data_IF_387779971084
#
_entry.id   IF_387779971084
#
_cell.length_a   1.000
_cell.length_b   1.000
_cell.length_c   1.000
_cell.angle_alpha   90.00
_cell.angle_beta   90.00
_cell.angle_gamma   90.00
#
_symmetry.space_group_name_H-M   'P 1'
#
loop_
_entity.id
_entity.type
_entity.pdbx_description
1 polymer ?
#
# COMPACT_ATOMS: atom_id res chain seq x y z
N UNK A 1 16.06 -21.47 -30.00
CA UNK A 1 16.14 -21.51 -28.42
C UNK A 1 16.59 -20.44 -27.68
N UNK A 2 15.78 -18.95 -27.74
CA UNK A 2 16.42 -18.38 -26.47
C UNK A 2 15.06 -18.26 -25.67
N UNK A 3 16.36 -18.57 -24.71
CA UNK A 3 15.42 -19.09 -23.38
C UNK A 3 15.46 -17.57 -23.40
N UNK A 4 14.83 -16.77 -23.32
CA UNK A 4 14.53 -15.61 -22.38
C UNK A 4 13.80 -15.62 -20.94
N UNK A 5 14.96 -16.21 -19.87
CA UNK A 5 14.20 -16.49 -18.53
C UNK A 5 13.91 -14.69 -18.51
N UNK A 6 12.52 -14.30 -18.43
CA UNK A 6 12.45 -13.35 -18.13
C UNK A 6 12.69 -13.05 -16.65
N UNK A 7 13.89 -12.37 -16.34
CA UNK A 7 14.30 -12.12 -14.82
C UNK A 7 13.18 -10.97 -14.25
N UNK A 8 12.78 -11.62 -13.37
CA UNK A 8 12.09 -10.42 -12.52
C UNK A 8 12.90 -9.00 -12.46
N UNK A 9 12.03 -7.53 -12.29
CA UNK A 9 12.64 -6.43 -12.83
C UNK A 9 14.00 -6.77 -10.81
N UNK A 10 15.05 -5.77 -11.83
CA UNK A 10 16.38 -5.83 -10.67
C UNK A 10 16.02 -4.85 -9.31
N UNK A 11 15.29 -4.03 -10.18
CA UNK A 11 15.01 -2.67 -8.91
C UNK A 11 13.95 -3.72 -7.75
N UNK A 12 13.14 -4.31 -8.03
CA UNK A 12 12.41 -5.40 -6.97
C UNK A 12 13.32 -6.50 -6.70
N UNK A 13 14.69 -6.77 -6.43
CA UNK A 13 14.97 -7.84 -6.33
C UNK A 13 15.16 -7.43 -4.17
N UNK A 14 15.86 -6.70 -4.17
CA UNK A 14 15.77 -6.20 -2.78
C UNK A 14 14.06 -5.93 -1.39
N UNK A 15 13.29 -6.38 -2.72
CA UNK A 15 11.85 -6.34 -2.15
C UNK A 15 11.07 -7.82 -1.58
N UNK A 16 10.97 -7.92 -0.31
CA UNK A 16 10.73 -9.15 0.43
C UNK A 16 8.96 -9.33 -0.16
N UNK A 17 8.17 -8.44 -0.32
CA UNK A 17 6.77 -8.62 -0.03
C UNK A 17 5.97 -7.74 -0.97
N UNK A 18 5.63 -7.62 -1.63
CA UNK A 18 4.43 -6.76 -2.90
C UNK A 18 3.30 -6.83 -2.31
N UNK A 19 2.46 -5.91 -2.04
CA UNK A 19 1.28 -5.75 -1.62
C UNK A 19 0.51 -4.71 -2.80
N UNK A 20 -0.56 -5.02 -3.52
CA UNK A 20 -1.48 -4.18 -4.48
C UNK A 20 -2.45 -3.97 -2.91
N UNK A 21 -2.68 -2.67 -3.13
CA UNK A 21 -3.68 -1.99 -2.32
C UNK A 21 -4.72 -0.79 -3.34
N UNK A 22 -6.56 -2.06 -3.81
CA UNK A 22 -7.35 -2.39 -4.67
C UNK A 22 -8.27 -1.26 -3.93
N UNK A 23 -9.42 -0.96 -4.56
CA UNK A 23 -10.58 -0.60 -4.41
C UNK A 23 -11.50 -0.68 -5.68
N UNK A 24 -12.75 -0.68 -5.69
CA UNK A 24 -13.46 -0.69 -6.80
C UNK A 24 -13.83 0.45 -7.69
N UNK A 25 -14.60 1.57 -6.40
CA UNK A 25 -14.52 2.94 -6.93
C UNK A 25 -13.80 3.72 -6.12
N UNK A 26 -13.58 5.01 -6.79
CA UNK A 26 -13.01 6.15 -6.09
C UNK A 26 -13.46 6.50 -4.61
N UNK A 27 -12.79 7.27 -4.14
CA UNK A 27 -13.59 7.92 -2.53
C UNK A 27 -13.53 6.96 -1.67
N UNK A 28 -13.21 5.93 -1.97
CA UNK A 28 -13.59 5.06 -0.76
C UNK A 28 -12.51 5.16 0.48
N UNK A 29 -11.36 6.05 0.52
CA UNK A 29 -10.38 6.16 1.14
C UNK A 29 -9.07 5.14 1.14
N UNK A 30 -9.04 4.80 -0.44
CA UNK A 30 -7.84 4.07 -0.46
C UNK A 30 -6.23 4.02 0.07
N UNK A 31 -5.91 5.39 -0.69
CA UNK A 31 -4.97 5.74 -0.86
C UNK A 31 -4.26 6.70 0.84
N UNK A 32 -5.89 7.11 2.08
CA UNK A 32 -5.67 7.03 3.57
C UNK A 32 -5.18 5.59 4.21
N UNK A 33 -6.04 4.65 3.22
CA UNK A 33 -5.90 3.02 3.83
C UNK A 33 -4.29 2.49 3.62
N UNK A 34 -4.23 2.83 2.26
CA UNK A 34 -2.22 2.53 2.22
C UNK A 34 -1.32 3.13 2.75
N UNK A 35 -1.56 4.45 2.94
CA UNK A 35 -0.70 5.42 3.65
C UNK A 35 -0.42 5.08 5.22
N UNK A 36 -2.03 4.53 6.11
CA UNK A 36 -1.90 4.45 7.46
C UNK A 36 -0.90 2.94 7.43
N UNK A 37 -0.89 1.63 6.25
CA UNK A 37 -0.79 0.96 6.01
C UNK A 37 0.85 0.73 6.37
N UNK A 38 0.91 1.71 5.71
CA UNK A 38 2.90 2.17 5.89
C UNK A 38 3.62 2.83 6.45
N UNK A 39 2.86 3.64 7.68
CA UNK A 39 2.90 3.71 8.59
C UNK A 39 3.08 3.27 9.80
N UNK A 40 1.73 2.36 9.97
CA UNK A 40 2.13 1.27 11.18
C UNK A 40 3.41 0.11 10.98
N UNK A 41 3.37 -0.36 9.66
CA UNK A 41 4.52 -1.29 9.45
C UNK A 41 5.87 -0.68 9.67
N UNK A 42 6.27 0.54 9.43
CA UNK A 42 7.56 1.51 9.65
C UNK A 42 7.68 1.60 11.34
N UNK A 43 6.50 2.24 11.70
CA UNK A 43 6.06 2.09 13.24
C UNK A 43 6.74 0.77 13.84
N UNK A 44 6.13 0.02 13.17
CA UNK A 44 6.53 -1.70 13.66
C UNK A 44 8.24 -2.09 13.56
N UNK A 45 9.27 -1.17 13.00
CA UNK A 45 10.27 -0.99 12.34
C UNK A 45 10.43 -1.84 10.83
N UNK A 46 9.83 -2.28 9.99
CA UNK A 46 9.81 -2.91 9.12
C UNK A 46 10.26 -1.19 7.80
N UNK A 47 11.45 -1.97 6.81
CA UNK A 47 11.69 -1.37 5.93
C UNK A 47 10.01 -1.35 4.54
N UNK A 48 9.54 -0.14 3.85
CA UNK A 48 8.30 0.31 3.19
C UNK A 48 9.11 1.29 2.60
N UNK A 49 8.10 0.73 1.34
CA UNK A 49 7.96 1.59 0.34
C UNK A 49 6.90 1.61 -0.48
N UNK A 50 6.16 2.72 -0.67
CA UNK A 50 5.05 2.98 -1.41
C UNK A 50 5.19 3.41 -2.84
N UNK A 51 4.54 3.06 -3.30
CA UNK A 51 4.28 3.17 -5.14
C UNK A 51 2.84 3.59 -5.34
N UNK A 52 2.76 5.05 -5.52
CA UNK A 52 1.28 5.15 -6.18
C UNK A 52 1.19 5.19 -7.97
N UNK A 53 0.67 4.31 -8.73
CA UNK A 53 -0.11 4.34 -9.65
C UNK A 53 -0.84 5.02 -9.94
N UNK A 54 -1.27 5.79 -9.38
CA UNK A 54 -2.93 6.35 -9.57
C UNK A 54 -2.40 7.62 -10.19
N UNK A 55 -2.00 7.25 -11.60
CA UNK A 55 -0.98 8.41 -12.32
C UNK A 55 -1.98 10.00 -12.66
N UNK A 56 -3.62 9.43 -12.50
CA UNK A 56 -4.61 10.42 -13.07
C UNK A 56 -4.82 11.51 -11.86
N UNK A 57 -4.67 11.59 -10.74
CA UNK A 57 -4.88 12.00 -9.27
C UNK A 57 -3.79 11.54 -8.46
N UNK A 58 -2.74 11.73 -8.46
CA UNK A 58 -1.85 11.10 -7.38
C UNK A 58 -1.33 11.42 -6.08
N UNK A 59 -1.86 11.00 -4.75
CA UNK A 59 -2.42 11.53 -3.48
C UNK A 59 -1.38 11.07 -2.56
N UNK A 60 -0.67 10.33 -2.95
CA UNK A 60 0.42 10.15 -1.68
C UNK A 60 1.67 11.23 -1.27
N UNK A 61 1.77 12.11 -2.39
CA UNK A 61 2.52 13.53 -1.89
C UNK A 61 1.97 14.11 -0.96
N UNK A 62 0.59 14.18 -0.89
CA UNK A 62 0.41 14.63 -0.12
C UNK A 62 -0.23 13.86 1.40
N UNK A 63 -0.67 13.12 1.10
CA UNK A 63 -0.83 12.51 2.48
C UNK A 63 0.93 12.04 3.17
N UNK A 64 1.54 12.19 2.59
CA UNK A 64 2.57 12.12 3.77
C UNK A 64 3.42 14.02 3.71
N UNK A 65 2.84 14.92 3.35
CA UNK A 65 3.03 16.21 3.58
C UNK A 65 4.07 16.52 2.64
N UNK A 66 4.84 15.98 1.63
CA UNK A 66 5.74 15.98 0.78
C UNK A 66 5.63 16.08 -0.73
N UNK A 67 4.37 17.46 -1.02
CA UNK A 67 4.47 17.78 -2.14
C UNK A 67 5.12 18.53 -2.46
N UNK A 68 6.66 19.54 -1.58
CA UNK A 68 7.35 19.59 -2.35
C UNK A 68 8.65 19.20 -2.56
N UNK A 69 8.83 17.75 -2.26
CA UNK A 69 9.75 17.10 -2.84
C UNK A 69 9.62 17.13 -4.22
N UNK A 70 10.88 16.23 -4.87
CA UNK A 70 11.26 15.95 -6.45
C UNK A 70 11.97 14.46 -6.50
N UNK A 71 11.37 13.31 -7.05
CA UNK A 71 12.63 12.29 -7.15
C UNK A 71 13.93 12.90 -7.79
N UNK A 72 15.07 12.29 -7.43
CA UNK A 72 16.18 13.01 -7.64
C UNK A 72 16.66 11.63 -9.14
N UNK A 73 17.00 11.58 -10.31
CA UNK A 73 17.68 11.20 -10.76
C UNK A 73 19.77 10.39 -10.32
N UNK A 74 19.31 9.23 -10.30
CA UNK A 74 20.95 8.72 -10.34
C UNK A 74 21.82 7.91 -11.54
N UNK A 75 22.65 7.80 -11.71
CA UNK A 75 23.30 6.31 -12.29
C UNK A 75 22.40 5.57 -12.35
N UNK A 76 22.12 4.95 -11.15
CA UNK A 76 21.54 3.75 -11.10
C UNK A 76 20.03 3.83 -11.26
N UNK A 77 19.36 4.92 -11.55
CA UNK A 77 18.18 4.80 -11.04
C UNK A 77 17.35 6.16 -10.68
N UNK A 78 15.89 6.15 -10.59
CA UNK A 78 15.34 7.21 -9.50
C UNK A 78 15.42 6.75 -8.05
N UNK A 79 16.06 7.71 -7.63
CA UNK A 79 15.83 7.39 -6.04
C UNK A 79 14.79 8.08 -5.66
N UNK A 80 13.95 6.91 -4.93
CA UNK A 80 12.76 7.06 -4.07
C UNK A 80 12.70 8.23 -2.77
N UNK A 81 11.80 9.12 -2.64
CA UNK A 81 11.59 10.57 -2.04
C UNK A 81 11.78 9.40 0.00
N UNK A 82 12.20 9.63 0.72
CA UNK A 82 12.46 9.12 2.17
C UNK A 82 11.17 10.26 2.86
N UNK A 83 10.75 9.52 3.57
CA UNK A 83 9.80 10.61 4.65
C UNK A 83 10.71 10.86 6.00
N UNK A 84 11.44 10.67 6.03
CA UNK A 84 12.51 10.91 7.35
C UNK A 84 14.15 10.90 7.44
N UNK A 85 15.00 11.30 8.14
CA UNK A 85 16.02 10.60 8.10
C UNK A 85 16.88 9.28 8.95
N UNK A 86 15.88 8.75 8.82
CA UNK A 86 15.53 6.77 9.42
C UNK A 86 15.44 6.16 8.13
N UNK A 87 14.97 6.58 7.04
CA UNK A 87 15.10 5.88 5.88
C UNK A 87 14.33 4.32 5.88
N UNK A 88 12.99 4.27 6.72
CA UNK A 88 12.37 3.09 7.17
C UNK A 88 11.29 3.17 5.89
N UNK A 89 11.24 4.54 5.45
CA UNK A 89 9.59 4.49 4.69
C UNK A 89 10.09 5.88 3.36
N UNK A 90 10.11 4.89 2.36
CA UNK A 90 10.26 5.95 1.12
C UNK A 90 8.67 5.58 0.25
N UNK A 91 8.99 7.13 -0.52
CA UNK A 91 7.77 6.96 -1.82
C UNK A 91 7.93 7.18 -3.03
N UNK A 92 6.97 6.98 -3.36
CA UNK A 92 7.29 7.37 -5.54
C UNK A 92 5.94 7.10 -6.28
N UNK A 93 5.91 8.55 -6.43
CA UNK A 93 4.47 8.96 -7.08
C UNK A 93 4.91 9.70 -8.56
N UNK A 94 3.56 9.68 -9.67
CA UNK A 94 3.88 10.86 -10.10
C UNK A 94 3.71 12.36 -10.15
N UNK A 95 3.37 12.54 -8.65
CA UNK A 95 3.11 13.74 -7.89
C UNK A 95 4.89 14.46 -7.94
N UNK A 96 5.70 13.54 -7.76
CA UNK A 96 7.01 14.08 -7.61
C UNK A 96 7.80 14.49 -8.84
N UNK A 97 7.31 13.85 -10.03
CA UNK A 97 7.65 14.02 -11.36
C UNK A 97 7.42 15.13 -12.09
N UNK A 98 5.78 15.76 -11.46
CA UNK A 98 4.95 17.15 -12.04
C UNK A 98 5.76 17.89 -11.47
N UNK A 99 6.01 19.42 -12.47
CA UNK A 99 6.63 20.63 -12.52
C UNK A 99 5.34 21.60 -11.16
N UNK A 100 4.27 21.99 -11.71
CA UNK A 100 3.51 22.20 -10.71
C UNK A 100 2.40 21.28 -9.98
N UNK A 101 2.18 21.63 -8.48
CA UNK A 101 1.07 20.72 -7.95
C UNK A 101 -0.43 20.60 -8.73
N UNK A 102 -0.58 21.71 -9.59
CA UNK A 102 -2.34 21.68 -10.26
C UNK A 102 -2.45 20.77 -11.57
N UNK A 103 -0.94 20.56 -12.33
CA UNK A 103 -1.20 20.13 -13.57
C UNK A 103 -1.91 18.91 -13.58
N UNK A 104 -3.02 18.50 -14.78
CA UNK A 104 -3.67 17.85 -14.71
C UNK A 104 -3.01 17.00 -15.71
N UNK A 105 -2.96 15.70 -15.59
CA UNK A 105 -2.23 14.38 -16.77
C UNK A 105 -3.42 13.93 -17.19
N UNK A 106 -3.22 14.15 -18.51
CA UNK A 106 -4.54 13.77 -19.40
C UNK A 106 -2.68 13.37 -20.28
N UNK A 107 -3.16 11.56 -20.09
CA UNK A 107 -2.30 11.09 -20.94
C UNK A 107 -2.91 9.75 -21.63
N UNK A 108 -2.46 9.15 -22.80
CA UNK A 108 -2.69 7.72 -23.55
C UNK A 108 -2.29 6.94 -22.94
N UNK A 109 -2.99 6.14 -22.69
CA UNK A 109 -2.73 4.29 -22.14
C UNK A 109 -1.47 3.77 -22.47
N UNK A 110 -1.00 3.87 -23.51
CA UNK A 110 0.53 3.45 -23.73
C UNK A 110 1.90 4.33 -22.87
N UNK A 111 1.57 5.67 -22.30
CA UNK A 111 2.52 6.16 -21.97
C UNK A 111 2.21 5.85 -19.79
N UNK A 112 0.72 5.78 -19.66
CA UNK A 112 0.86 4.98 -18.62
C UNK A 112 1.26 3.81 -18.29
N UNK A 113 1.23 3.03 -18.90
CA UNK A 113 1.60 1.93 -19.12
C UNK A 113 3.33 2.03 -19.31
N UNK A 114 3.62 2.85 -19.90
CA UNK A 114 5.72 3.28 -20.13
C UNK A 114 5.91 3.40 -18.59
N UNK A 115 5.18 5.02 -17.61
CA UNK A 115 5.26 5.03 -16.35
C UNK A 115 5.19 4.51 -15.37
N UNK A 116 4.53 3.00 -15.68
CA UNK A 116 4.36 1.99 -14.45
C UNK A 116 5.33 1.41 -14.86
N UNK A 117 5.66 0.80 -15.68
CA UNK A 117 7.16 0.26 -16.70
C UNK A 117 8.75 0.72 -15.52
N UNK A 118 8.76 2.22 -16.00
CA UNK A 118 9.52 3.19 -15.42
C UNK A 118 9.54 2.47 -13.90
N UNK A 119 8.41 3.28 -12.77
CA UNK A 119 8.38 2.70 -11.93
C UNK A 119 8.80 1.39 -11.05
N UNK A 120 8.43 0.54 -11.77
CA UNK A 120 9.27 -1.15 -11.47
C UNK A 120 10.24 -1.07 -12.12
N UNK A 121 10.99 -0.83 -13.16
CA UNK A 121 11.93 -0.77 -13.29
C UNK A 121 13.17 -0.03 -13.19
N UNK A 122 13.36 0.87 -12.74
CA UNK A 122 13.77 1.93 -13.13
C UNK A 122 14.38 2.49 -11.44
N UNK A 123 13.25 2.22 -10.10
CA UNK A 123 13.59 3.05 -9.28
C UNK A 123 14.37 2.11 -7.93
N UNK A 124 15.23 2.76 -7.49
CA UNK A 124 16.36 2.17 -6.65
C UNK A 124 15.44 2.00 -5.31
N UNK A 125 14.90 1.23 -5.22
CA UNK A 125 13.96 0.83 -3.71
C UNK A 125 14.89 0.59 -2.70
N UNK A 126 16.38 -0.63 -3.10
CA UNK A 126 17.03 -1.06 -2.15
C UNK A 126 16.50 -2.47 -1.31
N UNK A 127 16.55 -2.24 -0.51
CA UNK A 127 16.09 -3.34 0.47
C UNK A 127 14.68 -3.27 1.62
N UNK A 128 13.77 -3.81 1.17
CA UNK A 128 12.28 -3.26 1.43
C UNK A 128 11.74 -4.89 2.02
N UNK A 129 11.04 -4.58 3.05
CA UNK A 129 10.23 -5.24 3.79
C UNK A 129 8.89 -5.88 2.95
N UNK A 130 7.91 -4.74 2.84
CA UNK A 130 7.18 -4.52 1.88
C UNK A 130 7.17 -3.27 1.14
N UNK A 131 6.49 -3.44 -0.07
CA UNK A 131 6.35 -2.18 -1.22
C UNK A 131 4.73 -2.53 -0.89
N UNK A 132 4.22 -1.47 -0.96
CA UNK A 132 2.95 -1.21 -0.97
C UNK A 132 2.45 -0.40 -1.90
N UNK A 133 1.45 -0.78 -3.15
CA UNK A 133 1.14 -0.09 -4.29
C UNK A 133 -0.17 0.20 -4.15
N UNK A 134 -0.05 1.81 -4.47
CA UNK A 134 -1.73 2.27 -4.04
C UNK A 134 -1.94 2.15 -5.97
N UNK A 135 -3.20 1.58 -6.04
CA UNK A 135 -3.87 1.38 -7.89
C UNK A 135 -4.83 2.55 -7.90
N UNK A 136 -4.95 3.10 -9.08
CA UNK A 136 -6.47 3.74 -9.29
C UNK A 136 -7.64 2.69 -8.94
N UNK A 137 -8.65 3.68 -8.74
CA UNK A 137 -9.94 3.01 -8.86
C UNK A 137 -10.36 2.24 -9.80
N UNK A 138 -11.29 1.34 -9.47
CA UNK A 138 -11.93 0.18 -10.22
C UNK A 138 -10.64 -0.59 -11.31
N UNK A 139 -11.54 -0.72 -12.44
CA UNK A 139 -10.59 -1.63 -13.53
C UNK A 139 -9.78 -0.96 -14.31
N UNK A 140 -8.61 -0.48 -14.86
CA UNK A 140 -8.49 0.32 -16.06
C UNK A 140 -6.89 -0.37 -16.25
N UNK A 141 -6.48 0.64 -17.45
CA UNK A 141 -5.15 0.43 -18.31
C UNK A 141 -3.80 -0.01 -17.43
N UNK A 142 -4.12 0.86 -16.02
CA UNK A 142 -2.81 0.61 -15.26
C UNK A 142 -2.83 -0.78 -14.59
N UNK A 143 -4.02 -1.56 -14.26
CA UNK A 143 -4.34 -2.36 -13.32
C UNK A 143 -3.70 -3.95 -14.53
N UNK A 144 -3.51 -3.59 -15.48
CA UNK A 144 -3.50 -4.19 -16.57
C UNK A 144 -1.72 -4.67 -16.93
N UNK A 145 -0.98 -3.32 -16.58
CA UNK A 145 0.25 -2.91 -16.91
C UNK A 145 0.84 -3.16 -15.65
N UNK A 146 0.27 -3.02 -14.58
CA UNK A 146 1.04 -3.52 -13.05
C UNK A 146 0.97 -5.50 -13.16
N UNK A 147 -0.11 -5.61 -13.53
CA UNK A 147 -0.17 -7.32 -13.41
C UNK A 147 0.54 -8.02 -14.45
N UNK A 148 1.54 -6.94 -15.75
CA UNK A 148 2.39 -7.38 -16.35
C UNK A 148 3.49 -7.50 -16.24
N UNK A 149 4.12 -6.14 -15.59
CA UNK A 149 5.08 -5.97 -15.34
C UNK A 149 5.25 -6.99 -13.87
N UNK A 150 4.24 -7.61 -13.02
CA UNK A 150 4.27 -7.90 -11.55
C UNK A 150 4.70 -9.27 -12.06
N UNK A 151 4.14 -9.73 -13.45
CA UNK A 151 3.64 -11.55 -13.81
C UNK A 151 4.69 -12.24 -13.20
N UNK A 152 6.27 -12.05 -13.22
CA UNK A 152 7.12 -12.75 -12.83
C UNK A 152 7.91 -12.79 -11.68
N UNK A 153 7.28 -12.04 -10.63
CA UNK A 153 7.48 -11.73 -9.41
C UNK A 153 7.07 -13.06 -8.36
N UNK A 154 7.85 -14.04 -7.55
CA UNK A 154 7.77 -14.43 -6.77
C UNK A 154 7.25 -13.78 -5.38
N UNK A 155 7.31 -12.61 -5.27
CA UNK A 155 7.25 -11.54 -3.89
C UNK A 155 5.80 -10.79 -4.07
N UNK A 156 5.53 -11.52 -4.81
CA UNK A 156 3.59 -11.04 -4.74
C UNK A 156 3.16 -11.45 -3.35
N UNK A 157 2.89 -11.01 -2.50
CA UNK A 157 2.36 -11.45 -0.98
C UNK A 157 0.84 -11.48 -1.51
N UNK A 158 -0.07 -10.35 -2.19
CA UNK A 158 -1.03 -10.31 -2.75
C UNK A 158 -1.19 -8.90 -2.71
N UNK A 159 -3.41 -8.87 -2.58
CA UNK A 159 -4.18 -7.38 -2.46
C UNK A 159 -5.10 -7.34 -1.24
N UNK A 160 -4.31 -5.93 -0.72
CA UNK A 160 -5.77 -5.64 -0.03
C UNK A 160 -6.70 -4.66 -0.25
N UNK A 161 -8.29 -5.12 -0.65
CA UNK A 161 -9.43 -4.62 -1.23
C UNK A 161 -9.88 -3.56 -0.23
N UNK A 162 -9.69 -2.26 -0.56
CA UNK A 162 -10.67 -1.55 0.82
C UNK A 162 -12.12 -1.09 -0.48
N UNK A 163 -13.21 -1.40 0.71
CA UNK A 163 -14.32 -0.62 0.45
C UNK A 163 -15.31 0.10 1.72
N UNK A 164 -16.44 0.80 1.16
CA UNK A 164 -17.12 1.14 2.20
C UNK A 164 -18.37 0.23 1.94
N UNK A 165 -18.88 0.13 3.54
CA UNK A 165 -20.23 -0.44 3.78
C UNK A 165 -21.36 -0.81 2.68
N UNK A 166 -21.23 0.50 1.54
CA UNK A 166 -22.35 0.89 0.93
C UNK A 166 -22.72 -0.23 -0.24
N UNK A 167 -23.72 -0.69 -0.46
CA UNK A 167 -24.40 -1.69 -1.39
C UNK A 167 -23.24 -1.35 -3.09
N UNK A 168 -23.51 -0.37 -3.15
CA UNK A 168 -22.91 0.15 -4.62
C UNK A 168 -21.44 -0.12 -4.54
N UNK A 169 -20.57 0.05 -3.69
CA UNK A 169 -19.03 0.06 -3.38
C UNK A 169 -18.76 -1.42 -3.73
N UNK A 170 -19.70 -2.56 -2.91
CA UNK A 170 -19.53 -3.47 -2.82
C UNK A 170 -19.92 -4.24 -4.35
N UNK A 171 -20.56 -3.61 -5.14
CA UNK A 171 -20.69 -4.40 -6.31
C UNK A 171 -19.36 -3.76 -7.08
N UNK A 172 -18.90 -2.77 -7.26
CA UNK A 172 -17.96 -2.97 -7.66
C UNK A 172 -16.38 -3.38 -7.63
N UNK A 173 -16.12 -3.70 -5.67
CA UNK A 173 -15.42 -4.78 -5.25
C UNK A 173 -15.42 -6.01 -5.67
N UNK A 174 -16.98 -6.34 -5.99
CA UNK A 174 -16.81 -7.92 -6.70
C UNK A 174 -15.83 -7.91 -8.42
N UNK A 175 -15.88 -6.54 -8.88
CA UNK A 175 -14.98 -7.05 -10.59
C UNK A 175 -13.40 -7.11 -9.80
N UNK A 176 -12.98 -6.25 -8.71
CA UNK A 176 -11.82 -6.24 -8.65
C UNK A 176 -11.53 -8.07 -7.69
N UNK A 177 -12.21 -8.58 -7.19
CA UNK A 177 -11.64 -10.09 -6.61
C UNK A 177 -11.95 -10.76 -7.91
N UNK A 178 -13.01 -10.42 -8.84
CA UNK A 178 -13.04 -11.10 -10.27
C UNK A 178 -11.70 -10.98 -11.07
N UNK A 179 -10.90 -9.44 -11.00
CA UNK A 179 -9.32 -9.49 -11.29
C UNK A 179 -8.32 -9.66 -10.55
N UNK A 180 -8.27 -10.06 -9.26
CA UNK A 180 -7.14 -10.90 -8.57
C UNK A 180 -7.33 -12.31 -8.89
N UNK A 181 -8.37 -12.80 -9.36
CA UNK A 181 -8.65 -14.26 -9.18
C UNK A 181 -8.16 -14.48 -10.81
N UNK A 182 -8.23 -13.52 -11.78
CA UNK A 182 -8.23 -13.92 -13.46
C UNK A 182 -6.55 -14.11 -13.87
N UNK A 183 -5.81 -12.56 -12.71
CA UNK A 183 -4.39 -12.42 -12.98
C UNK A 183 -3.19 -13.24 -11.75
N UNK A 184 -4.30 -13.82 -10.81
CA UNK A 184 -3.68 -14.87 -9.79
C UNK A 184 -3.08 -14.70 -8.84
N UNK A 185 -3.26 -13.05 -8.21
CA UNK A 185 -2.97 -12.35 -7.55
C UNK A 185 -3.68 -13.12 -6.12
N UNK A 186 -2.96 -13.43 -5.04
CA UNK A 186 -3.67 -13.56 -3.74
C UNK A 186 -4.23 -12.71 -3.41
N UNK A 187 -5.32 -13.00 -2.60
CA UNK A 187 -6.15 -11.65 -1.42
C UNK A 187 -5.88 -12.01 -0.31
N UNK A 188 -5.18 -10.92 0.48
CA UNK A 188 -4.88 -11.04 1.33
C UNK A 188 -6.24 -10.79 2.35
N UNK A 189 -7.23 -10.04 2.11
CA UNK A 189 -8.11 -9.68 2.99
C UNK A 189 -9.24 -8.01 2.42
N UNK A 190 -10.24 -7.92 2.98
CA UNK A 190 -11.22 -7.24 2.99
C UNK A 190 -11.00 -6.20 3.62
N UNK A 191 -10.45 -4.80 3.46
CA UNK A 191 -10.59 -3.46 4.72
C UNK A 191 -12.14 -3.00 4.71
N UNK A 192 -13.14 -2.76 5.47
CA UNK A 192 -14.02 -1.94 5.61
C UNK A 192 -13.94 -0.38 6.00
N UNK A 193 -13.90 0.62 5.07
CA UNK A 193 -13.61 1.92 5.56
C UNK A 193 -15.07 2.66 5.64
N UNK A 194 -14.58 3.74 6.65
CA UNK A 194 -15.57 4.59 6.82
C UNK A 194 -17.08 4.12 7.25
N UNK A 195 -16.23 3.25 8.29
CA UNK A 195 -17.67 1.75 8.81
C UNK A 195 -18.44 2.18 9.78
N UNK A 196 -18.36 3.89 10.24
CA UNK A 196 -18.91 4.32 11.33
C UNK A 196 -18.15 5.55 12.01
N UNK A 197 -18.96 6.60 12.15
CA UNK A 197 -18.43 7.78 13.19
C UNK A 197 -18.42 7.49 14.53
N UNK A 198 -17.53 7.83 15.12
CA UNK A 198 -17.69 8.13 16.80
C UNK A 198 -18.08 9.55 16.82
N UNK A 199 -18.79 9.88 17.60
CA UNK A 199 -19.17 11.03 18.28
C UNK A 199 -18.37 11.38 19.15
N UNK A 200 -17.87 12.56 18.93
CA UNK A 200 -16.75 13.32 20.15
C UNK A 200 -17.36 13.45 21.51
N UNK A 201 -18.84 13.93 21.46
CA UNK A 201 -19.46 13.94 22.40
C UNK A 201 -19.96 13.44 23.40
N UNK A 202 -20.50 12.60 22.52
CA UNK A 202 -21.40 11.12 23.17
C UNK A 202 -20.46 9.55 23.16
N UNK A 203 -19.26 9.89 22.73
CA UNK A 203 -18.48 8.27 22.27
C UNK A 203 -19.68 7.03 21.21
N UNK A 204 -20.91 7.77 20.76
CA UNK A 204 -21.57 6.76 20.28
C UNK A 204 -21.33 6.51 18.71
N UNK A 205 -21.19 5.08 18.19
CA UNK A 205 -20.78 4.93 17.02
C UNK A 205 -22.03 4.92 15.90
N UNK A 206 -22.15 6.33 15.11
CA UNK A 206 -23.04 6.10 13.88
C UNK A 206 -22.64 5.44 13.02
N UNK A 207 -23.23 4.41 12.16
CA UNK A 207 -23.13 4.00 11.26
C UNK A 207 -23.93 4.43 10.03
N UNK A 208 -22.90 6.00 9.65
CA UNK A 208 -23.48 7.02 8.76
C UNK A 208 -23.90 6.38 7.43
N UNK A 209 -22.88 5.19 7.37
CA UNK A 209 -23.24 4.27 5.62
C UNK A 209 -23.65 2.84 5.80
N UNK A 210 -24.34 2.54 6.60
CA UNK A 210 -24.59 0.87 6.82
C UNK A 210 -23.16 0.28 7.66
N UNK A 211 -23.10 -1.07 8.03
CA UNK A 211 -22.17 -1.49 8.11
C UNK A 211 -21.75 -2.92 8.24
N UNK A 212 -21.05 -3.42 8.20
CA UNK A 212 -20.97 -5.00 7.75
C UNK A 212 -20.66 -5.90 6.58
N UNK A 213 -20.91 -4.71 5.03
CA UNK A 213 -20.69 -5.09 3.72
C UNK A 213 -19.57 -5.72 3.32
N UNK A 214 -18.79 -4.75 4.16
CA UNK A 214 -17.29 -5.77 3.54
C UNK A 214 -16.91 -6.79 4.43
N UNK A 215 -17.38 -6.92 5.34
CA UNK A 215 -17.12 -8.44 6.15
C UNK A 215 -18.39 -9.19 5.79
N UNK A 216 -19.41 -9.21 5.04
CA UNK A 216 -20.69 -9.97 4.24
C UNK A 216 -19.58 -10.25 3.22
N UNK A 217 -19.48 -9.68 2.63
CA UNK A 217 -18.90 -9.76 0.99
C UNK A 217 -17.47 -10.67 1.35
N UNK A 218 -16.09 -10.50 2.25
CA UNK A 218 -15.56 -11.39 2.36
C UNK A 218 -15.80 -13.25 2.79
N UNK A 219 -16.77 -12.72 4.02
CA UNK A 219 -17.55 -14.63 4.04
C UNK A 219 -17.78 -14.70 2.64
N UNK A 220 -18.22 -13.88 1.65
CA UNK A 220 -19.14 -14.50 0.58
C UNK A 220 -18.28 -15.01 -0.04
N UNK A 221 -17.07 -14.49 -0.74
CA UNK A 221 -15.87 -14.68 -1.48
C UNK A 221 -14.76 -15.86 -0.57
N UNK A 222 -15.45 -16.27 0.72
CA UNK A 222 -14.17 -16.99 1.36
C UNK A 222 -12.50 -16.23 1.61
N UNK A 223 -12.58 -15.00 1.92
CA UNK A 223 -12.06 -14.07 1.95
C UNK A 223 -11.27 -13.68 3.32
N UNK A 224 -10.14 -13.41 3.73
CA UNK A 224 -9.86 -12.67 4.91
C UNK A 224 -10.55 -11.58 5.27
N UNK A 225 -11.46 -11.17 6.06
CA UNK A 225 -12.00 -9.85 6.92
C UNK A 225 -10.96 -9.30 7.84
N UNK A 226 -10.15 -8.04 7.48
CA UNK A 226 -8.96 -7.88 8.56
C UNK A 226 -9.36 -6.83 8.92
N UNK A 227 -10.65 -5.74 8.41
CA UNK A 227 -11.28 -4.80 9.66
C UNK A 227 -11.91 -4.02 9.63
N UNK A 228 -12.38 -3.15 10.27
CA UNK A 228 -13.16 -1.81 10.42
C UNK A 228 -12.39 -0.72 10.79
N UNK A 229 -12.53 0.20 9.54
CA UNK A 229 -11.89 1.85 9.74
C UNK A 229 -12.95 2.67 10.13
N UNK A 230 -12.85 3.32 11.07
CA UNK A 230 -13.91 4.15 11.54
C UNK A 230 -13.64 6.08 10.76
N UNK A 231 -14.41 6.89 10.46
CA UNK A 231 -14.24 8.08 10.03
C UNK A 231 -13.55 8.54 11.20
N UNK A 232 -12.10 9.41 10.87
CA UNK A 232 -11.48 9.73 11.65
C UNK A 232 -11.32 11.15 11.29
N UNK A 233 -11.46 12.11 11.48
CA UNK A 233 -11.07 13.47 11.26
C UNK A 233 -9.67 13.56 11.62
N UNK A 234 -9.55 13.48 12.81
CA UNK A 234 -7.84 13.75 13.10
C UNK A 234 -7.06 13.51 12.25
N UNK A 235 -7.35 12.41 11.57
CA UNK A 235 -6.63 11.75 10.85
C UNK A 235 -6.31 12.88 9.41
N UNK A 236 -7.24 12.68 9.06
CA UNK A 236 -7.52 14.25 8.02
C UNK A 236 -6.35 15.48 8.28
N UNK A 237 -7.04 16.08 9.91
CA UNK A 237 -6.04 17.40 10.07
C UNK A 237 -4.92 17.07 10.22
N UNK A 238 -4.37 15.53 10.51
CA UNK A 238 -2.86 15.23 10.78
C UNK A 238 -2.24 15.45 9.16
N UNK A 239 -2.67 15.25 7.79
CA UNK A 239 -2.21 15.32 7.04
C UNK A 239 -2.50 16.45 6.55
N UNK A 240 -3.64 17.15 6.98
CA UNK A 240 -3.29 19.05 6.50
C UNK A 240 -1.95 19.98 6.87
N UNK A 241 -1.75 19.26 7.98
CA UNK A 241 -0.91 20.46 8.92
C UNK A 241 0.41 19.55 9.23
N UNK A 242 0.92 18.34 8.75
CA UNK A 242 1.74 17.43 8.78
C UNK A 242 2.99 18.27 7.69
N UNK A 243 3.92 19.05 8.45
CA UNK A 243 5.12 19.94 7.77
C UNK A 243 6.48 18.64 8.31
N UNK A 244 5.83 17.18 7.82
CA UNK A 244 6.79 16.62 8.21
C UNK A 244 6.54 15.82 9.77
N UNK A 245 7.11 14.59 10.36
CA UNK A 245 6.97 13.76 11.52
C UNK A 245 5.74 12.92 11.67
N UNK A 246 5.33 12.73 10.16
CA UNK A 246 3.82 12.39 10.61
C UNK A 246 4.25 10.68 11.17
N UNK A 247 5.22 10.11 10.84
CA UNK A 247 5.40 8.83 11.73
C UNK A 247 5.24 8.80 13.02
N UNK A 248 5.86 9.46 13.44
CA UNK A 248 5.98 9.86 15.07
C UNK A 248 4.14 9.83 15.88
N UNK A 249 3.70 11.10 15.09
CA UNK A 249 2.17 11.49 15.51
C UNK A 249 1.58 10.91 15.47
N UNK A 250 1.75 10.25 14.13
CA UNK A 250 0.49 8.96 14.27
C UNK A 250 0.73 7.67 14.59
N UNK A 251 1.88 7.43 15.34
CA UNK A 251 2.04 5.87 16.38
C UNK A 251 1.09 6.48 17.88
N UNK A 252 1.18 7.55 17.66
CA UNK A 252 0.43 8.04 19.20
C UNK A 252 -1.38 7.92 19.13
N UNK A 253 -1.58 7.65 17.92
CA UNK A 253 -3.16 7.52 17.34
C UNK A 253 -3.69 6.15 17.78
N UNK A 254 -5.31 6.44 18.14
CA UNK A 254 -6.11 5.00 17.75
C UNK A 254 -6.50 3.93 16.72
N UNK A 255 -5.93 4.91 15.48
CA UNK A 255 -5.92 4.50 14.17
C UNK A 255 -4.78 3.52 14.19
N UNK A 256 -3.34 3.64 14.50
CA UNK A 256 -2.71 2.92 14.72
C UNK A 256 -2.73 1.60 15.25
N UNK A 257 -3.49 1.96 16.40
CA UNK A 257 -3.87 0.65 17.45
C UNK A 257 -5.03 -0.92 16.16
N UNK A 258 -5.97 0.18 15.32
CA UNK A 258 -6.87 -0.70 14.64
C UNK A 258 -5.59 -0.92 13.58
N UNK A 259 -4.70 -0.29 12.93
CA UNK A 259 -4.17 -0.88 11.76
C UNK A 259 -3.25 -1.67 12.25
N UNK A 260 -2.82 -1.53 13.44
CA UNK A 260 -1.56 -3.06 13.76
C UNK A 260 -2.39 -4.33 13.95
N UNK A 261 -3.64 -4.28 14.36
CA UNK A 261 -4.51 -5.39 14.34
C UNK A 261 -4.92 -5.50 12.71
N UNK A 262 -4.66 -5.24 11.61
CA UNK A 262 -5.15 -4.95 10.25
C UNK A 262 -4.01 -5.99 9.91
N UNK A 263 -2.92 -4.89 9.96
CA UNK A 263 -1.59 -5.77 9.75
C UNK A 263 -0.91 -6.99 10.08
N UNK A 264 -1.36 -7.40 11.72
CA UNK A 264 -1.21 -8.48 12.31
C UNK A 264 -1.79 -9.54 11.30
N UNK A 265 -3.07 -9.37 10.69
CA UNK A 265 -3.74 -10.03 10.07
C UNK A 265 -3.94 -10.73 8.61
N UNK A 266 -3.31 -9.25 8.28
CA UNK A 266 -2.74 -9.45 6.91
C UNK A 266 -1.73 -9.68 6.58
N UNK A 267 -0.67 -9.87 7.10
CA UNK A 267 0.88 -10.14 7.30
C UNK A 267 1.54 -11.25 8.60
N UNK A 268 0.84 -11.49 9.08
CA UNK A 268 1.18 -12.61 9.95
C UNK A 268 1.96 -13.95 10.04
N UNK A 269 1.38 -14.38 8.61
CA UNK A 269 2.11 -15.36 8.20
C UNK A 269 3.88 -15.38 8.02
N UNK A 270 4.25 -14.72 7.73
CA UNK A 270 5.47 -14.23 7.40
C UNK A 270 6.18 -13.69 8.43
N UNK A 271 5.22 -12.90 9.93
CA UNK A 271 5.87 -12.86 10.43
C UNK A 271 6.31 -14.15 11.64
N UNK A 272 5.94 -14.96 11.60
CA UNK A 272 6.09 -16.60 11.98
C UNK A 272 7.34 -16.91 11.43
N UNK A 273 7.70 -16.50 10.08
CA UNK A 273 8.83 -17.44 9.48
C UNK A 273 10.17 -16.31 9.75
N UNK A 274 9.84 -15.03 9.58
CA UNK A 274 10.99 -13.84 10.35
C UNK A 274 11.25 -14.22 11.33
N UNK A 275 10.42 -14.67 12.18
CA UNK A 275 10.88 -14.67 13.56
C UNK A 275 11.61 -16.14 13.64
N UNK A 276 11.57 -17.36 12.99
CA UNK A 276 12.60 -18.81 12.45
C UNK A 276 13.27 -18.22 12.19
N UNK A 277 13.49 -17.42 10.97
CA UNK A 277 14.85 -16.95 10.46
C UNK A 277 15.61 -15.98 11.49
N UNK A 278 15.19 -14.84 12.04
CA UNK A 278 16.17 -14.06 13.03
C UNK A 278 16.08 -15.22 14.25
N UNK A 279 15.02 -15.85 14.42
CA UNK A 279 16.19 -17.11 15.64
C UNK A 279 16.96 -18.29 15.59
N UNK A 280 17.13 -18.47 14.18
CA UNK A 280 18.64 -19.02 12.91
C UNK A 280 19.37 -18.39 13.19
N UNK A 281 19.83 -16.98 12.77
CA UNK A 281 20.45 -16.12 12.61
C UNK A 281 21.02 -16.05 13.99
N UNK A 282 20.10 -15.48 14.93
CA UNK A 282 21.04 -15.95 16.47
C UNK A 282 21.95 -17.22 17.24
N UNK A 283 20.89 -18.11 16.85
CA UNK A 283 21.80 -19.41 17.04
C UNK A 283 22.90 -19.94 16.06
N UNK A 284 23.23 -19.17 15.31
CA UNK A 284 24.30 -19.20 14.58
C UNK A 284 25.47 -18.30 14.37
N UNK A 285 25.34 -17.27 14.74
CA UNK A 285 25.74 -16.31 15.29
C UNK A 285 26.47 -16.62 17.31
N UNK A 286 25.47 -17.40 18.14
CA UNK A 286 25.46 -17.85 18.90
C UNK A 286 27.00 -18.72 19.04
N UNK A 287 26.98 -19.68 18.26
CA UNK A 287 27.83 -21.05 17.86
C UNK A 287 28.94 -20.39 17.04
N UNK A 288 29.09 -19.61 16.64
CA UNK A 288 30.16 -18.44 16.10
C UNK A 288 31.28 -18.20 17.05
N UNK A 289 30.47 -17.71 18.51
CA UNK A 289 31.17 -16.43 19.44
C UNK A 289 31.79 -17.14 20.21
N UNK A 290 31.09 -18.94 20.46
CA UNK A 290 31.25 -19.51 21.45
C UNK A 290 32.73 -20.18 21.23
N UNK A 291 33.61 -19.83 20.30
CA UNK A 291 35.02 -20.36 19.79
C UNK A 291 36.21 -19.55 20.00
#
# INVERSE_FOLDING_TARGET
MYSTATQSSPSLAGVKNIVLVLSGKGGVGKSSVTTQLALTLAAQGKKVGVLDIDLTGPSIPRFFGMEDKQVYQSSAGWVPVYTDASRNLCLMSLGFLLSSRGDSVVWRGPRKTAMIRQFIRDVVWGELDYLLIDTPPGTSDEHISIAEELRFCDQILGAVIVTTPQGVALADVRKELSFCKKIGFPILGIIENMSGYVCPHCSECQNIFSKGGGENLAKQYECKFLGTVPIDPKFVLMVENAKGGLQEIYGETDMAKIFAGICDKAFSEENEEEAKETAEEEKSRAATNGQ
#
